data_IF_168907104177
#
_entry.id   IF_168907104177
#
_cell.length_a   1.000
_cell.length_b   1.000
_cell.length_c   1.000
_cell.angle_alpha   90.00
_cell.angle_beta   90.00
_cell.angle_gamma   90.00
#
_symmetry.space_group_name_H-M   'P 1'
#
loop_
_entity.id
_entity.type
_entity.pdbx_description
1 polymer ?
#
# COMPACT_ATOMS: atom_id res chain seq x y z
N UNK A 1 27.25 -37.84 -69.48
CA UNK A 1 26.72 -39.06 -69.17
C UNK A 1 25.25 -39.24 -68.50
N UNK A 2 24.29 -39.09 -69.39
CA UNK A 2 23.14 -38.92 -69.09
C UNK A 2 22.18 -38.36 -67.71
N UNK A 3 21.23 -37.60 -67.83
CA UNK A 3 19.99 -37.25 -67.47
C UNK A 3 19.39 -38.37 -66.47
N UNK A 4 18.32 -36.77 -65.69
CA UNK A 4 16.99 -36.48 -65.34
C UNK A 4 17.00 -37.85 -64.43
N UNK A 5 15.95 -37.68 -63.71
CA UNK A 5 14.34 -37.77 -63.34
C UNK A 5 13.95 -37.31 -61.87
N UNK A 6 13.13 -36.39 -62.01
CA UNK A 6 11.68 -36.28 -61.07
C UNK A 6 11.56 -37.26 -60.13
N UNK A 7 11.09 -37.40 -59.28
CA UNK A 7 9.60 -37.92 -58.42
C UNK A 7 8.94 -37.04 -57.50
N UNK A 8 8.11 -36.83 -58.00
CA UNK A 8 7.27 -35.80 -56.67
C UNK A 8 6.16 -37.52 -55.87
N UNK A 9 6.29 -37.02 -54.44
CA UNK A 9 5.38 -38.27 -54.01
C UNK A 9 4.66 -37.15 -53.17
N UNK A 10 2.99 -37.64 -52.78
CA UNK A 10 2.49 -37.25 -52.51
C UNK A 10 1.62 -37.33 -51.25
N UNK A 11 1.62 -37.02 -50.11
CA UNK A 11 1.26 -37.34 -48.40
C UNK A 11 0.11 -36.67 -48.13
N UNK A 12 -1.17 -37.98 -48.19
CA UNK A 12 -2.53 -38.01 -48.29
C UNK A 12 -2.82 -37.46 -46.47
N UNK A 13 -3.66 -36.71 -46.43
CA UNK A 13 -3.82 -35.82 -44.55
C UNK A 13 -5.43 -37.33 -44.23
N UNK A 14 -4.74 -38.09 -43.35
CA UNK A 14 -5.23 -38.58 -42.61
C UNK A 14 -5.79 -37.95 -41.16
N UNK A 15 -6.90 -37.20 -40.78
CA UNK A 15 -7.35 -36.67 -39.33
C UNK A 15 -8.12 -38.18 -38.39
N UNK A 16 -7.27 -38.73 -37.52
CA UNK A 16 -7.93 -39.82 -36.79
C UNK A 16 -6.92 -40.26 -35.67
N UNK A 17 -7.02 -39.74 -34.87
CA UNK A 17 -5.69 -40.13 -33.55
C UNK A 17 -5.73 -39.25 -32.64
N UNK A 18 -6.69 -38.15 -32.40
CA UNK A 18 -6.13 -37.21 -30.87
C UNK A 18 -7.45 -36.92 -30.09
N UNK A 19 -8.44 -38.19 -29.08
CA UNK A 19 -9.06 -37.77 -28.57
C UNK A 19 -8.77 -38.45 -27.04
N UNK A 20 -7.68 -39.28 -27.07
CA UNK A 20 -7.31 -40.24 -26.14
C UNK A 20 -6.59 -39.95 -25.08
N UNK A 21 -5.43 -38.72 -25.21
CA UNK A 21 -4.98 -37.90 -23.94
C UNK A 21 -5.77 -37.14 -22.94
N UNK A 22 -7.12 -36.31 -23.65
CA UNK A 22 -7.61 -35.56 -22.67
C UNK A 22 -8.30 -36.53 -22.14
N UNK A 23 -9.31 -37.20 -21.49
CA UNK A 23 -10.00 -38.10 -20.53
C UNK A 23 -9.14 -38.57 -19.70
N UNK A 24 -8.14 -38.94 -19.60
CA UNK A 24 -6.89 -39.58 -18.32
C UNK A 24 -6.70 -38.35 -17.39
N UNK A 25 -6.55 -36.97 -18.32
CA UNK A 25 -6.00 -36.21 -17.12
C UNK A 25 -7.25 -35.28 -16.23
N UNK A 26 -8.58 -35.50 -16.71
CA UNK A 26 -9.65 -35.11 -15.86
C UNK A 26 -9.77 -35.87 -14.70
N UNK A 27 -10.43 -37.22 -14.52
CA UNK A 27 -10.28 -38.00 -13.66
C UNK A 27 -9.08 -38.07 -12.33
N UNK A 28 -8.13 -37.59 -12.67
CA UNK A 28 -7.20 -37.28 -11.52
C UNK A 28 -7.11 -35.85 -10.64
N UNK A 29 -7.69 -35.10 -11.42
CA UNK A 29 -8.25 -33.72 -10.81
C UNK A 29 -9.72 -33.91 -10.20
N UNK A 30 -10.66 -34.64 -10.14
CA UNK A 30 -11.55 -34.71 -9.19
C UNK A 30 -11.79 -35.53 -8.28
N UNK A 31 -10.77 -36.49 -8.26
CA UNK A 31 -10.31 -37.15 -6.81
C UNK A 31 -9.47 -36.59 -5.62
N UNK A 32 -9.01 -35.75 -6.41
CA UNK A 32 -8.34 -34.50 -4.99
C UNK A 32 -9.14 -33.86 -4.25
N UNK A 33 -10.26 -33.63 -5.32
CA UNK A 33 -11.13 -32.43 -4.57
C UNK A 33 -12.13 -32.90 -3.53
N UNK A 34 -12.06 -34.46 -3.52
CA UNK A 34 -13.80 -34.84 -2.66
C UNK A 34 -12.61 -35.23 -1.30
N UNK A 35 -11.95 -35.19 -0.76
CA UNK A 35 -10.25 -35.33 0.23
C UNK A 35 -10.15 -34.40 0.96
N UNK A 36 -9.52 -32.81 0.40
CA UNK A 36 -9.45 -31.96 0.87
C UNK A 36 -10.85 -31.29 1.37
N UNK A 37 -12.13 -31.21 0.91
CA UNK A 37 -13.69 -31.01 1.43
C UNK A 37 -14.07 -31.51 2.55
N UNK A 38 -13.20 -33.04 2.52
CA UNK A 38 -13.58 -34.04 4.08
C UNK A 38 -12.97 -33.30 4.89
N UNK A 39 -11.70 -33.03 4.77
CA UNK A 39 -10.32 -33.11 5.66
C UNK A 39 -10.47 -31.48 6.46
N UNK A 40 -11.50 -30.93 5.34
CA UNK A 40 -12.13 -29.33 5.90
C UNK A 40 -12.95 -29.50 7.25
N UNK A 41 -13.79 -30.06 6.91
CA UNK A 41 -15.39 -30.06 7.75
C UNK A 41 -15.20 -31.02 8.81
N UNK A 42 -13.81 -31.93 8.47
CA UNK A 42 -13.31 -32.42 10.32
C UNK A 42 -12.66 -31.40 11.59
N UNK A 43 -11.71 -30.54 10.69
CA UNK A 43 -11.40 -29.42 11.29
C UNK A 43 -12.36 -28.72 12.11
N UNK A 44 -13.28 -28.13 11.55
CA UNK A 44 -14.44 -27.36 11.93
C UNK A 44 -14.82 -27.64 13.15
N UNK A 45 -15.30 -29.68 13.00
CA UNK A 45 -16.03 -29.82 14.43
C UNK A 45 -15.34 -29.90 15.55
N UNK A 46 -14.07 -30.01 14.94
CA UNK A 46 -13.14 -30.11 16.67
C UNK A 46 -13.05 -28.68 16.88
N UNK A 47 -13.05 -27.63 16.22
CA UNK A 47 -12.89 -25.96 16.62
C UNK A 47 -14.47 -25.95 17.59
N UNK A 48 -15.13 -26.44 17.00
CA UNK A 48 -17.02 -25.57 17.98
C UNK A 48 -16.78 -26.80 19.36
N UNK A 49 -16.28 -27.78 19.35
CA UNK A 49 -16.35 -28.76 21.02
C UNK A 49 -15.61 -27.97 21.70
N UNK A 50 -14.19 -26.98 21.43
CA UNK A 50 -13.40 -26.45 22.74
C UNK A 50 -13.73 -24.63 23.49
N UNK A 51 -15.29 -24.18 22.44
CA UNK A 51 -15.42 -22.97 23.03
C UNK A 51 -16.78 -23.01 23.56
N UNK A 52 -17.35 -24.35 23.67
CA UNK A 52 -18.52 -24.94 24.78
C UNK A 52 -17.98 -25.29 26.11
N UNK A 53 -16.95 -25.32 26.42
CA UNK A 53 -15.88 -25.80 27.56
C UNK A 53 -15.85 -24.25 28.57
N UNK A 54 -15.58 -23.15 28.30
CA UNK A 54 -15.80 -21.99 28.92
C UNK A 54 -16.53 -20.84 29.48
N UNK A 55 -18.23 -21.46 29.17
CA UNK A 55 -19.15 -20.80 29.88
C UNK A 55 -19.42 -21.73 30.59
N UNK A 56 -18.71 -21.98 31.95
CA UNK A 56 -19.54 -22.10 32.99
C UNK A 56 -19.70 -20.65 33.81
N UNK A 57 -20.42 -19.97 34.75
CA UNK A 57 -20.66 -18.80 35.73
C UNK A 57 -20.34 -19.38 36.62
N UNK A 58 -19.44 -19.40 37.50
CA UNK A 58 -19.37 -19.67 39.15
C UNK A 58 -19.99 -18.83 39.96
N UNK A 59 -21.22 -19.76 40.07
CA UNK A 59 -22.52 -19.20 41.17
C UNK A 59 -22.38 -19.57 42.68
N UNK A 60 -22.20 -18.83 43.66
CA UNK A 60 -21.86 -18.93 44.80
C UNK A 60 -22.73 -19.69 45.84
N UNK A 61 -23.12 -20.82 46.31
CA UNK A 61 -23.99 -20.81 47.69
C UNK A 61 -23.13 -21.72 49.12
N UNK A 62 -23.57 -20.67 50.09
CA UNK A 62 -23.32 -20.99 51.34
C UNK A 62 -23.88 -22.52 51.55
N UNK A 63 -22.96 -23.08 52.93
CA UNK A 63 -24.46 -22.64 54.18
C UNK A 63 -23.14 -22.03 55.28
N UNK A 64 -24.00 -21.41 56.31
CA UNK A 64 -23.54 -21.09 57.95
C UNK A 64 -23.47 -22.00 58.35
N UNK A 65 -22.64 -21.97 59.76
CA UNK A 65 -23.02 -21.33 60.68
C UNK A 65 -22.38 -20.71 62.31
N UNK A 66 -22.22 -20.29 62.70
CA UNK A 66 -22.02 -19.59 64.16
C UNK A 66 -20.30 -19.81 64.71
N UNK A 67 -19.20 -19.21 64.97
CA UNK A 67 -19.48 -18.56 66.66
C UNK A 67 -18.48 -17.36 66.87
N UNK A 68 -18.42 -17.20 67.84
CA UNK A 68 -18.58 -15.23 68.43
C UNK A 68 -17.33 -15.30 69.00
N UNK A 69 -16.69 -14.36 68.97
CA UNK A 69 -16.39 -13.39 70.13
C UNK A 69 -14.79 -13.14 69.89
N UNK A 70 -14.93 -11.59 70.14
CA UNK A 70 -13.23 -10.90 70.27
C UNK A 70 -13.01 -9.46 69.69
N UNK A 71 -13.08 -8.28 70.81
CA UNK A 71 -12.63 -7.10 70.22
C UNK A 71 -10.90 -6.74 70.10
N UNK A 72 -10.39 -5.89 69.82
CA UNK A 72 -9.27 -4.86 69.96
C UNK A 72 -8.41 -4.86 68.15
N UNK A 73 -8.51 -4.05 68.00
CA UNK A 73 -7.58 -2.52 67.89
C UNK A 73 -6.62 -2.42 67.99
N UNK A 74 -5.73 -2.06 67.15
CA UNK A 74 -5.08 -1.20 66.81
C UNK A 74 -4.15 -0.64 65.80
N UNK A 75 -4.13 0.84 65.92
CA UNK A 75 -3.55 1.78 65.17
C UNK A 75 -1.55 1.58 64.47
N UNK A 76 -1.35 1.92 63.54
CA UNK A 76 -0.19 1.14 63.00
C UNK A 76 0.50 2.21 61.32
N UNK A 77 0.60 3.35 61.52
CA UNK A 77 0.69 4.12 59.97
C UNK A 77 2.06 3.93 59.75
N UNK A 78 2.94 3.45 58.64
CA UNK A 78 3.97 3.28 58.41
C UNK A 78 3.68 3.72 56.79
N UNK A 79 4.60 4.26 55.92
CA UNK A 79 4.89 4.24 54.52
C UNK A 79 3.90 4.68 54.03
N UNK A 80 3.66 5.65 53.38
CA UNK A 80 3.26 6.41 52.05
C UNK A 80 4.80 5.92 51.03
N UNK A 81 5.09 4.76 50.60
CA UNK A 81 6.06 4.66 49.85
C UNK A 81 5.02 4.75 48.33
N UNK A 82 5.89 5.88 47.74
CA UNK A 82 5.32 6.37 46.20
C UNK A 82 5.37 4.95 45.43
N UNK A 83 3.76 4.27 45.14
CA UNK A 83 3.63 3.75 45.09
C UNK A 83 2.94 3.67 43.09
N UNK A 84 3.25 5.03 42.86
CA UNK A 84 3.13 5.71 41.31
C UNK A 84 3.74 4.87 40.18
N UNK A 85 4.57 3.74 40.46
CA UNK A 85 5.35 2.94 39.06
C UNK A 85 5.01 1.48 39.30
N UNK A 86 3.80 0.73 39.39
CA UNK A 86 3.30 -0.28 39.29
C UNK A 86 2.12 -0.49 38.50
N UNK A 87 2.22 -0.27 37.57
CA UNK A 87 1.25 -1.07 36.06
C UNK A 87 1.82 -0.25 35.44
N UNK A 88 3.58 -1.02 34.68
CA UNK A 88 3.80 -0.90 32.98
C UNK A 88 3.02 -2.63 32.93
N UNK A 89 2.05 -2.23 31.96
CA UNK A 89 1.34 -3.46 31.42
C UNK A 89 1.95 -4.41 30.76
N UNK A 90 1.74 -5.64 31.55
CA UNK A 90 2.71 -6.81 30.77
C UNK A 90 3.26 -6.69 29.38
N UNK A 91 1.96 -5.89 28.41
CA UNK A 91 2.20 -5.87 26.85
C UNK A 91 2.96 -4.28 26.46
N UNK A 92 3.50 -3.77 27.52
CA UNK A 92 4.70 -2.58 27.08
C UNK A 92 5.35 -2.96 27.26
N UNK A 93 6.04 -4.13 28.59
CA UNK A 93 7.19 -4.24 28.94
C UNK A 93 7.70 -5.47 27.75
N UNK A 94 6.64 -6.44 27.43
CA UNK A 94 7.27 -7.48 26.08
C UNK A 94 7.05 -6.64 24.55
N UNK A 95 6.66 -5.53 24.32
CA UNK A 95 6.94 -4.35 23.32
C UNK A 95 8.63 -3.58 23.72
N UNK A 96 9.05 -3.27 24.71
CA UNK A 96 10.04 -3.06 25.12
C UNK A 96 11.70 -4.21 24.65
N UNK A 97 10.98 -5.24 25.06
CA UNK A 97 11.61 -6.66 25.15
C UNK A 97 11.90 -6.61 23.74
N UNK A 98 11.19 -6.44 22.94
CA UNK A 98 11.01 -6.73 21.25
C UNK A 98 12.01 -5.84 20.91
N UNK A 99 11.32 -4.38 21.39
CA UNK A 99 12.91 -3.03 21.03
C UNK A 99 14.04 -3.87 20.91
N UNK A 100 14.65 -3.97 22.15
CA UNK A 100 15.68 -4.72 22.98
C UNK A 100 16.61 -6.22 21.30
N UNK A 101 15.35 -6.72 21.23
CA UNK A 101 15.60 -8.04 20.57
C UNK A 101 15.97 -7.53 19.10
N UNK A 102 15.24 -6.20 18.43
CA UNK A 102 15.78 -5.61 17.19
C UNK A 102 17.13 -5.58 17.24
N UNK A 103 17.99 -4.92 18.01
CA UNK A 103 19.41 -5.09 17.89
C UNK A 103 20.50 -6.14 17.68
N UNK A 104 20.01 -7.24 18.00
CA UNK A 104 20.46 -8.85 17.70
C UNK A 104 20.07 -9.49 16.61
N UNK A 105 20.84 -9.46 15.65
CA UNK A 105 20.56 -9.83 14.35
C UNK A 105 20.15 -11.37 14.14
N UNK A 106 20.33 -12.30 15.19
CA UNK A 106 19.49 -13.94 15.83
C UNK A 106 17.79 -13.41 16.10
N UNK A 107 18.02 -12.94 16.74
CA UNK A 107 16.32 -11.98 17.61
C UNK A 107 15.38 -11.10 16.50
N UNK A 108 15.88 -10.78 15.32
CA UNK A 108 15.19 -9.35 14.77
C UNK A 108 14.63 -9.88 14.11
N UNK A 109 14.04 -10.59 13.22
CA UNK A 109 13.60 -11.56 12.31
C UNK A 109 12.32 -11.62 12.86
N UNK A 110 12.54 -12.54 14.45
CA UNK A 110 10.81 -12.80 14.87
C UNK A 110 10.39 -11.25 15.67
N UNK A 111 11.63 -10.23 16.30
CA UNK A 111 10.86 -8.87 16.63
C UNK A 111 10.11 -8.03 15.92
N UNK A 112 10.67 -8.39 14.48
CA UNK A 112 10.16 -7.31 13.66
C UNK A 112 8.75 -7.86 13.03
N UNK A 113 8.32 -8.77 13.09
CA UNK A 113 7.14 -9.68 12.92
C UNK A 113 6.42 -9.37 14.07
N UNK A 114 6.54 -9.51 15.62
CA UNK A 114 5.85 -9.27 16.44
C UNK A 114 5.47 -8.05 16.76
N UNK A 115 6.67 -6.80 16.48
CA UNK A 115 6.64 -5.13 16.33
C UNK A 115 5.81 -4.39 15.42
N UNK A 116 5.33 -5.20 13.89
CA UNK A 116 4.62 -4.75 12.96
C UNK A 116 3.67 -5.57 13.10
N UNK A 117 2.81 -5.90 13.85
CA UNK A 117 1.49 -6.74 14.15
C UNK A 117 1.29 -5.38 15.59
N UNK A 118 2.16 -5.34 16.09
CA UNK A 118 1.34 -4.12 17.30
C UNK A 118 1.49 -2.49 17.33
N UNK A 119 2.23 -2.29 15.92
CA UNK A 119 1.81 -0.96 15.35
C UNK A 119 0.12 -0.02 15.52
N UNK A 120 -0.66 -0.56 15.32
CA UNK A 120 -1.73 -0.06 15.95
C UNK A 120 -2.39 -0.28 17.29
N UNK A 121 -1.80 -1.34 17.79
CA UNK A 121 -2.44 -1.55 19.32
C UNK A 121 -1.03 -0.34 20.03
N UNK A 122 -0.02 0.24 20.12
CA UNK A 122 0.78 0.30 20.68
C UNK A 122 1.10 2.30 19.86
N UNK A 123 0.36 3.38 20.30
CA UNK A 123 0.71 4.55 20.12
C UNK A 123 1.66 5.34 19.56
N UNK A 124 2.30 5.41 21.31
CA UNK A 124 3.64 5.26 21.23
C UNK A 124 5.03 4.74 20.41
N UNK A 125 4.64 3.59 20.12
CA UNK A 125 5.50 2.65 19.13
C UNK A 125 6.65 3.78 18.09
N UNK A 126 6.17 4.98 17.06
CA UNK A 126 7.13 5.25 16.46
C UNK A 126 8.07 5.82 17.22
N UNK A 127 7.75 6.82 18.39
CA UNK A 127 8.87 7.48 19.39
C UNK A 127 9.83 6.83 19.94
N UNK A 128 9.08 5.60 20.33
CA UNK A 128 9.66 4.45 20.79
C UNK A 128 11.28 3.89 19.96
N UNK A 129 10.80 3.61 18.96
CA UNK A 129 11.25 3.32 17.58
C UNK A 129 12.69 3.80 17.37
N UNK A 130 12.13 5.42 17.33
CA UNK A 130 13.29 6.86 16.89
C UNK A 130 13.93 6.65 17.63
N UNK A 131 13.45 7.11 19.31
CA UNK A 131 14.43 7.36 20.39
C UNK A 131 15.40 5.92 21.27
N UNK A 132 15.09 5.06 20.56
CA UNK A 132 15.70 3.54 21.05
C UNK A 132 17.35 3.47 20.29
N UNK A 133 17.82 3.67 20.97
CA UNK A 133 19.08 3.22 20.60
C UNK A 133 19.60 2.31 19.42
N UNK A 134 20.39 2.73 18.27
CA UNK A 134 20.66 1.40 17.65
C UNK A 134 19.21 0.87 16.33
N UNK A 135 17.95 1.58 16.97
CA UNK A 135 16.94 0.62 16.41
C UNK A 135 16.77 1.29 14.95
N UNK A 136 16.74 2.33 14.77
CA UNK A 136 16.42 2.83 13.30
C UNK A 136 17.70 2.37 12.64
N UNK A 137 18.95 2.29 13.10
CA UNK A 137 20.31 1.58 12.37
C UNK A 137 19.88 0.15 11.97
N UNK A 138 19.17 -0.48 12.91
CA UNK A 138 18.87 -2.14 12.57
C UNK A 138 17.70 -1.88 11.31
N UNK A 139 16.86 -1.21 11.75
CA UNK A 139 16.04 -1.35 10.25
C UNK A 139 16.37 -0.73 9.33
N UNK A 140 17.21 0.34 9.06
CA UNK A 140 17.86 0.32 7.57
C UNK A 140 19.15 -0.96 7.21
N UNK A 141 19.48 -1.41 8.33
CA UNK A 141 20.43 -2.44 7.77
C UNK A 141 19.48 -3.61 7.16
N UNK A 142 18.22 -3.81 7.27
CA UNK A 142 17.18 -4.96 6.88
C UNK A 142 16.62 -4.06 5.52
N UNK A 143 17.10 -2.67 5.29
CA UNK A 143 16.87 -2.31 4.10
C UNK A 143 17.91 -2.77 2.99
N UNK A 144 19.00 -2.41 3.58
CA UNK A 144 20.37 -2.49 2.68
C UNK A 144 20.68 -4.31 2.56
N UNK A 145 20.24 -4.70 3.51
CA UNK A 145 20.75 -6.44 3.53
C UNK A 145 19.79 -7.16 2.18
N UNK A 146 18.92 -5.85 1.33
CA UNK A 146 17.97 -6.54 -0.13
C UNK A 146 18.51 -6.10 -0.90
N UNK A 147 19.37 -5.00 -1.23
CA UNK A 147 19.89 -4.35 -2.32
C UNK A 147 20.25 -4.94 -2.97
N UNK A 148 20.90 -6.85 -2.76
CA UNK A 148 22.02 -7.04 -3.68
C UNK A 148 20.87 -8.63 -4.19
N UNK A 149 20.08 -8.54 -3.57
CA UNK A 149 18.79 -9.33 -4.52
C UNK A 149 18.15 -8.55 -5.45
N UNK A 150 18.32 -7.25 -5.56
CA UNK A 150 17.30 -7.28 -6.70
C UNK A 150 17.89 -6.96 -7.94
N UNK A 151 19.14 -6.90 -8.11
CA UNK A 151 20.03 -7.24 -9.42
C UNK A 151 20.98 -8.02 -9.45
N UNK A 152 21.01 -8.95 -9.75
CA UNK A 152 19.74 -9.86 -10.97
C UNK A 152 18.67 -9.97 -9.52
N UNK A 153 17.38 -10.37 -9.91
CA UNK A 153 16.09 -10.41 -9.13
C UNK A 153 15.70 -11.57 -8.25
N UNK A 154 16.46 -11.91 -7.36
CA UNK A 154 16.32 -13.14 -6.56
C UNK A 154 16.02 -13.02 -5.54
N UNK A 155 15.05 -11.78 -5.67
CA UNK A 155 14.11 -11.67 -3.72
C UNK A 155 13.53 -12.79 -3.93
N UNK A 156 13.80 -13.48 -2.66
CA UNK A 156 12.63 -14.60 -2.14
C UNK A 156 11.74 -14.04 -1.18
N UNK A 157 10.53 -14.81 -1.31
CA UNK A 157 9.21 -14.50 -0.23
C UNK A 157 9.74 -14.12 1.20
N UNK A 158 10.69 -14.90 1.67
CA UNK A 158 10.87 -14.93 3.00
C UNK A 158 11.85 -13.64 3.22
N UNK A 159 12.58 -13.53 2.45
CA UNK A 159 13.40 -11.75 2.27
C UNK A 159 12.08 -10.82 2.57
N UNK A 160 11.64 -11.44 0.81
CA UNK A 160 10.27 -9.93 1.35
C UNK A 160 9.60 -9.64 2.29
N UNK A 161 8.98 -10.68 3.02
CA UNK A 161 8.45 -10.60 4.02
C UNK A 161 9.25 -10.30 5.24
N UNK A 162 10.40 -10.65 5.70
CA UNK A 162 10.96 -9.94 6.56
C UNK A 162 11.13 -8.37 6.41
N UNK A 163 12.00 -7.71 5.35
CA UNK A 163 11.97 -6.42 5.14
C UNK A 163 10.70 -5.67 5.07
N UNK A 164 9.61 -6.58 4.63
CA UNK A 164 8.42 -5.70 4.77
C UNK A 164 8.01 -5.23 5.68
N UNK A 165 8.13 -6.21 7.10
CA UNK A 165 8.15 -6.02 8.41
C UNK A 165 8.83 -4.29 9.10
N UNK A 166 9.74 -4.99 8.52
CA UNK A 166 11.19 -3.39 8.86
C UNK A 166 10.13 -2.25 8.35
N UNK A 167 9.65 -2.21 7.13
CA UNK A 167 8.99 -1.38 6.28
C UNK A 167 8.11 -0.86 6.88
N UNK A 168 7.03 -1.67 7.62
CA UNK A 168 6.00 -1.44 8.19
C UNK A 168 5.94 -0.74 9.41
N UNK A 169 7.32 -0.80 9.94
CA UNK A 169 7.78 -0.52 11.52
C UNK A 169 8.26 1.12 10.87
N UNK A 170 8.86 1.75 9.38
CA UNK A 170 9.13 2.67 9.02
C UNK A 170 8.21 3.31 8.98
N UNK A 171 6.80 3.07 8.12
CA UNK A 171 5.64 3.34 7.90
C UNK A 171 4.85 4.07 9.17
N UNK A 172 5.23 3.30 10.72
CA UNK A 172 4.63 4.00 11.78
C UNK A 172 5.31 5.21 12.01
N UNK A 173 6.93 4.90 12.12
CA UNK A 173 7.52 6.13 12.24
C UNK A 173 7.36 7.60 11.12
N UNK A 174 7.38 7.39 10.07
CA UNK A 174 6.61 8.71 9.20
C UNK A 174 5.37 8.93 9.16
N UNK A 175 4.10 8.16 9.72
CA UNK A 175 3.02 8.83 10.15
C UNK A 175 2.82 9.13 10.93
N UNK A 176 3.98 9.13 12.31
CA UNK A 176 3.37 9.95 13.65
C UNK A 176 4.28 11.17 13.69
N UNK A 177 3.66 12.34 13.88
CA UNK A 177 3.68 13.90 14.08
C UNK A 177 4.94 14.35 14.46
N UNK A 178 5.72 13.87 15.44
CA UNK A 178 6.74 14.13 16.39
C UNK A 178 8.04 13.37 15.55
N UNK A 179 8.03 12.21 15.12
CA UNK A 179 8.89 11.44 14.62
C UNK A 179 8.90 11.93 13.07
N UNK A 180 8.17 11.89 12.25
CA UNK A 180 8.10 12.54 10.51
C UNK A 180 9.02 13.41 9.94
N UNK A 181 9.10 14.79 10.88
CA UNK A 181 10.04 15.68 10.27
C UNK A 181 11.43 14.79 10.62
N UNK A 182 11.80 14.42 11.65
CA UNK A 182 12.61 13.65 12.03
C UNK A 182 13.42 12.60 10.94
N UNK A 183 12.48 11.96 10.65
CA UNK A 183 12.61 10.47 9.73
C UNK A 183 12.85 11.35 8.14
N UNK A 184 12.37 12.38 7.97
CA UNK A 184 12.40 13.13 6.18
C UNK A 184 13.69 14.24 6.43
N UNK A 185 14.37 14.42 7.62
CA UNK A 185 15.65 15.20 7.55
C UNK A 185 16.88 14.07 7.71
N UNK A 186 16.68 13.31 7.88
CA UNK A 186 17.33 11.85 7.97
C UNK A 186 17.49 11.06 6.53
N UNK A 187 16.80 11.61 5.46
CA UNK A 187 16.46 11.45 4.35
C UNK A 187 16.06 9.92 4.00
N UNK A 188 15.51 9.19 5.00
CA UNK A 188 15.13 7.69 5.16
C UNK A 188 14.37 7.23 3.71
N UNK A 189 13.51 8.08 3.38
CA UNK A 189 13.34 7.89 2.26
C UNK A 189 14.16 7.22 0.88
N UNK A 190 15.06 8.20 0.53
CA UNK A 190 15.62 7.55 -0.05
C UNK A 190 16.28 6.21 -0.34
N UNK A 191 16.44 5.45 0.44
CA UNK A 191 16.68 4.03 0.55
C UNK A 191 15.47 3.02 0.20
N UNK A 192 14.32 3.68 -0.18
CA UNK A 192 13.27 2.93 -0.68
C UNK A 192 13.34 3.01 -2.34
N UNK A 193 13.34 3.96 -2.74
CA UNK A 193 13.72 4.32 -4.27
C UNK A 193 14.38 2.84 -5.06
N UNK A 194 15.79 2.19 -4.42
CA UNK A 194 15.82 1.04 -5.10
C UNK A 194 14.50 0.39 -5.68
N UNK A 195 14.01 -0.10 -4.46
CA UNK A 195 12.67 -0.86 -4.15
C UNK A 195 11.31 -0.75 -5.61
N UNK A 196 11.12 0.78 -5.06
CA UNK A 196 10.42 1.36 -6.22
C UNK A 196 10.77 1.10 -7.99
N UNK A 197 12.27 1.28 -8.09
CA UNK A 197 12.69 1.23 -9.12
C UNK A 197 12.56 -0.17 -9.73
N UNK A 198 12.65 -1.20 -9.22
CA UNK A 198 12.24 -3.08 -9.54
C UNK A 198 11.34 -2.76 -10.97
N UNK A 199 11.60 -3.39 -11.75
CA UNK A 199 10.59 -4.22 -12.38
C UNK A 199 10.26 -5.30 -12.64
N UNK A 200 10.74 -6.62 -11.69
CA UNK A 200 10.01 -8.07 -11.49
C UNK A 200 8.47 -7.93 -11.21
N UNK A 201 8.15 -8.89 -11.82
CA UNK A 201 6.37 -8.71 -11.43
C UNK A 201 6.12 -10.00 -10.87
N UNK A 202 7.18 -10.70 -9.84
CA UNK A 202 6.80 -11.55 -9.07
C UNK A 202 6.37 -11.82 -7.97
N UNK A 203 6.02 -12.43 -6.95
CA UNK A 203 4.89 -11.44 -6.05
C UNK A 203 5.93 -10.62 -4.98
N UNK A 204 7.02 -11.95 -4.61
CA UNK A 204 7.72 -10.99 -3.18
C UNK A 204 8.18 -9.52 -3.75
N UNK A 205 8.69 -8.79 -5.42
CA UNK A 205 8.77 -7.71 -5.75
C UNK A 205 7.38 -6.63 -5.71
N UNK A 206 6.12 -7.65 -5.96
CA UNK A 206 5.01 -6.58 -6.10
C UNK A 206 4.78 -6.27 -4.57
N UNK A 207 5.05 -6.94 -3.76
CA UNK A 207 4.73 -6.60 -2.07
C UNK A 207 5.82 -5.87 -1.30
N UNK A 208 7.08 -5.86 -2.12
CA UNK A 208 7.90 -5.03 -1.76
C UNK A 208 7.76 -3.79 -2.07
N UNK A 209 7.08 -3.26 -3.31
CA UNK A 209 7.25 -1.79 -3.91
C UNK A 209 5.93 -1.41 -3.12
N UNK A 210 4.65 -2.38 -2.83
CA UNK A 210 3.41 -1.59 -2.19
C UNK A 210 4.08 -1.36 -0.98
N UNK A 211 4.73 -2.42 -0.24
CA UNK A 211 5.20 -1.74 1.02
C UNK A 211 5.94 -0.35 1.17
N UNK A 212 6.70 -0.54 0.41
CA UNK A 212 7.66 0.56 0.44
C UNK A 212 6.97 2.58 -0.26
N UNK A 213 5.72 1.91 -1.02
CA UNK A 213 5.00 3.03 -1.24
C UNK A 213 3.97 3.55 -0.05
N UNK A 214 3.32 2.19 0.85
CA UNK A 214 2.94 2.63 1.95
C UNK A 214 3.91 3.45 2.68
N UNK A 215 4.90 3.65 3.38
CA UNK A 215 5.71 4.20 3.81
C UNK A 215 5.70 6.28 3.21
N UNK A 216 6.08 5.87 1.77
CA UNK A 216 6.15 7.44 1.67
C UNK A 216 4.56 7.88 1.23
N UNK A 217 3.47 7.30 0.92
CA UNK A 217 1.79 7.52 1.09
C UNK A 217 1.77 8.07 2.40
N UNK A 218 2.51 7.60 3.69
CA UNK A 218 2.25 7.89 5.02
C UNK A 218 2.85 9.66 5.31
N UNK A 219 4.05 9.38 4.45
CA UNK A 219 4.83 11.26 4.92
C UNK A 219 3.53 12.24 3.84
N UNK A 220 3.25 11.92 2.97
CA UNK A 220 2.30 13.08 2.08
C UNK A 220 0.77 13.03 2.76
N UNK A 221 0.34 11.80 3.68
CA UNK A 221 -0.70 12.28 4.23
C UNK A 221 -1.35 13.65 4.68
N UNK A 222 -0.22 13.99 5.20
CA UNK A 222 -0.45 14.96 6.32
C UNK A 222 0.02 16.78 5.62
N UNK A 223 -0.16 16.34 3.88
CA UNK A 223 -0.56 17.45 3.72
C UNK A 223 0.58 18.49 3.89
N UNK A 224 1.93 18.54 4.27
CA UNK A 224 2.77 18.53 4.54
C UNK A 224 3.66 19.32 3.51
N UNK A 225 3.88 20.83 3.20
CA UNK A 225 4.97 21.21 2.13
C UNK A 225 6.06 20.60 1.85
N UNK A 226 7.07 20.89 3.11
CA UNK A 226 8.22 20.53 3.40
C UNK A 226 8.36 18.91 2.76
N UNK A 227 7.47 18.01 3.22
CA UNK A 227 7.37 16.95 2.38
C UNK A 227 7.48 16.78 1.18
N UNK A 228 6.34 17.45 0.56
CA UNK A 228 6.06 17.71 -1.11
C UNK A 228 8.12 18.19 -1.66
N UNK A 229 8.21 19.51 -0.51
CA UNK A 229 9.65 19.95 -1.68
C UNK A 229 10.69 18.60 -1.31
N UNK A 230 10.55 18.10 -0.61
CA UNK A 230 11.45 16.82 -0.36
C UNK A 230 11.26 15.68 -1.45
N UNK A 231 10.51 15.41 -1.83
CA UNK A 231 9.66 14.30 -2.75
C UNK A 231 9.95 15.01 -4.23
N UNK A 232 9.65 16.23 -4.86
CA UNK A 232 10.01 16.88 -5.66
C UNK A 232 11.76 16.99 -6.14
N UNK A 233 12.58 17.48 -4.93
CA UNK A 233 13.80 17.49 -4.93
C UNK A 233 14.51 16.17 -5.20
N UNK A 234 14.11 14.81 -5.70
CA UNK A 234 14.50 13.61 -5.19
C UNK A 234 13.93 12.66 -6.04
N UNK A 235 13.16 13.12 -7.13
CA UNK A 235 12.52 12.52 -8.24
C UNK A 235 11.52 11.28 -8.19
N UNK A 236 10.87 11.69 -7.17
CA UNK A 236 9.66 10.22 -6.92
C UNK A 236 8.94 10.09 -8.00
N UNK A 237 8.36 11.18 -8.45
CA UNK A 237 7.85 11.48 -9.64
C UNK A 237 7.80 10.24 -10.89
N UNK A 238 8.67 10.54 -11.59
CA UNK A 238 8.92 8.98 -12.18
C UNK A 238 8.79 7.65 -11.69
N UNK A 239 9.29 7.37 -10.58
CA UNK A 239 9.19 6.29 -9.83
C UNK A 239 7.57 6.01 -9.85
N UNK A 240 6.61 7.10 -9.21
CA UNK A 240 5.41 6.96 -9.23
C UNK A 240 4.14 6.47 -10.35
N UNK A 241 5.27 7.50 -11.65
CA UNK A 241 4.30 7.14 -12.74
C UNK A 241 5.04 5.68 -13.41
N UNK A 242 5.88 5.31 -13.07
CA UNK A 242 6.24 3.95 -14.07
C UNK A 242 5.32 2.81 -13.11
N UNK A 243 5.06 3.06 -12.09
CA UNK A 243 4.53 2.33 -10.83
C UNK A 243 2.37 2.17 -11.69
N UNK A 244 2.29 3.55 -11.90
CA UNK A 244 0.85 3.92 -12.00
C UNK A 244 0.61 3.31 -13.23
N UNK A 245 1.84 2.98 -14.49
CA UNK A 245 1.60 2.20 -15.86
C UNK A 245 1.30 1.45 -15.62
N UNK A 246 2.41 0.41 -15.14
CA UNK A 246 2.58 -1.27 -15.13
C UNK A 246 2.56 -2.21 -13.71
N UNK A 247 2.28 -1.52 -13.00
CA UNK A 247 2.11 -2.11 -11.25
C UNK A 247 0.87 -2.97 -11.06
N UNK A 248 0.39 -3.50 -10.04
CA UNK A 248 -0.25 -4.17 -9.58
C UNK A 248 -1.36 -3.61 -9.40
N UNK A 249 -2.67 -3.66 -9.39
CA UNK A 249 -4.15 -2.74 -8.88
C UNK A 249 -3.34 -1.61 -7.55
N UNK A 250 -3.09 -2.52 -6.83
CA UNK A 250 -2.80 -2.04 -5.36
C UNK A 250 -1.56 -0.79 -5.13
N UNK A 251 -1.19 -1.18 -5.97
CA UNK A 251 0.46 -0.30 -6.41
C UNK A 251 -0.21 0.93 -6.77
N UNK A 252 -0.98 0.93 -7.94
CA UNK A 252 -1.50 1.90 -9.12
C UNK A 252 -1.93 2.41 -7.91
N UNK A 253 -3.47 2.05 -7.20
CA UNK A 253 -3.60 3.19 -6.14
C UNK A 253 -2.99 3.69 -5.28
N UNK A 254 -1.71 3.08 -4.95
CA UNK A 254 -1.05 4.01 -3.76
C UNK A 254 -0.04 4.93 -4.61
N UNK A 255 0.44 4.69 -5.52
CA UNK A 255 1.24 5.69 -6.23
C UNK A 255 0.47 6.91 -6.48
N UNK A 256 -0.92 6.37 -7.56
CA UNK A 256 -1.64 7.71 -7.91
C UNK A 256 -2.05 8.61 -6.85
N UNK A 257 -2.34 7.81 -5.70
CA UNK A 257 -2.52 8.76 -4.55
C UNK A 257 -1.48 9.54 -4.19
N UNK A 258 -0.35 9.30 -3.98
CA UNK A 258 0.79 9.87 -3.85
C UNK A 258 1.10 11.12 -4.95
N UNK A 259 0.94 10.67 -6.06
CA UNK A 259 1.19 11.88 -7.60
C UNK A 259 0.01 12.65 -6.78
N UNK A 260 -1.39 12.42 -6.54
CA UNK A 260 -2.22 13.22 -6.10
C UNK A 260 -1.91 14.84 -5.21
N UNK A 261 -1.72 13.76 -4.17
CA UNK A 261 -1.30 14.56 -3.21
C UNK A 261 -0.22 15.75 -3.50
N UNK A 262 1.14 15.23 -4.20
CA UNK A 262 2.21 16.46 -4.83
C UNK A 262 1.03 17.21 -5.85
N UNK A 263 0.00 17.28 -6.42
CA UNK A 263 -0.57 17.56 -7.46
C UNK A 263 -1.40 18.51 -6.34
N UNK A 264 -2.15 18.44 -5.46
CA UNK A 264 -2.88 19.13 -4.21
C UNK A 264 -1.72 20.50 -4.22
N UNK A 265 -0.66 20.43 -3.31
CA UNK A 265 0.62 21.10 -3.06
C UNK A 265 0.75 22.14 -4.36
N UNK A 266 0.41 23.51 -4.12
CA UNK A 266 0.76 24.43 -5.00
C UNK A 266 2.34 24.30 -5.77
N UNK A 267 3.54 23.92 -4.97
CA UNK A 267 4.60 23.83 -5.51
C UNK A 267 4.95 22.57 -6.23
N UNK A 268 4.26 21.41 -6.14
CA UNK A 268 4.22 20.23 -6.74
C UNK A 268 3.26 20.44 -8.16
N UNK A 269 2.06 21.33 -8.30
CA UNK A 269 1.39 21.55 -9.05
C UNK A 269 2.34 22.53 -10.50
N UNK A 270 3.05 23.58 -9.96
CA UNK A 270 3.62 24.23 -10.40
C UNK A 270 4.61 23.50 -10.90
N UNK A 271 5.43 22.79 -10.73
CA UNK A 271 7.05 21.91 -10.91
C UNK A 271 6.26 20.98 -11.81
N UNK A 272 4.98 20.09 -11.68
CA UNK A 272 4.02 19.11 -13.18
C UNK A 272 4.55 20.29 -13.98
N UNK A 273 3.29 21.03 -14.17
CA UNK A 273 3.19 21.99 -15.08
C UNK A 273 4.45 23.00 -15.54
N UNK A 274 5.60 22.81 -14.68
CA UNK A 274 6.76 23.78 -15.62
C UNK A 274 7.12 23.69 -17.02
N UNK A 275 7.10 22.69 -17.09
CA UNK A 275 8.30 22.52 -18.31
C UNK A 275 6.49 21.23 -19.59
N UNK A 276 6.52 20.75 -20.46
CA UNK A 276 5.77 20.73 -21.45
C UNK A 276 6.28 19.21 -21.23
N UNK A 277 7.04 18.73 -21.31
CA UNK A 277 8.04 17.17 -21.05
C UNK A 277 6.96 16.68 -19.50
N UNK A 278 7.39 17.66 -18.48
CA UNK A 278 6.45 17.12 -17.18
C UNK A 278 5.65 16.61 -17.43
N UNK A 279 4.78 18.04 -17.67
CA UNK A 279 3.01 18.03 -18.29
C UNK A 279 2.25 16.80 -18.55
N UNK A 280 3.25 16.63 -19.99
CA UNK A 280 2.68 15.06 -21.26
C UNK A 280 3.20 14.13 -20.11
N UNK A 281 4.49 13.91 -19.79
CA UNK A 281 4.96 12.34 -19.16
C UNK A 281 3.41 12.33 -17.84
N UNK A 282 3.10 13.18 -16.96
CA UNK A 282 1.66 12.91 -16.34
C UNK A 282 1.07 12.46 -16.80
N UNK A 283 0.33 13.19 -18.00
CA UNK A 283 -1.33 13.48 -18.46
C UNK A 283 -1.01 12.42 -19.27
N UNK A 284 -0.03 11.20 -20.07
CA UNK A 284 0.12 10.32 -20.88
C UNK A 284 -0.09 9.15 -20.17
N UNK A 285 0.13 9.24 -18.76
CA UNK A 285 -0.03 7.99 -18.12
C UNK A 285 -1.44 8.14 -17.16
N UNK A 286 -1.63 9.24 -16.98
CA UNK A 286 -3.20 8.93 -16.60
C UNK A 286 -4.03 9.08 -17.72
N UNK A 287 -4.05 9.01 -18.95
CA UNK A 287 -4.78 8.92 -20.19
C UNK A 287 -4.60 7.46 -20.49
N UNK A 288 -3.63 6.89 -20.19
CA UNK A 288 -3.40 5.06 -20.52
C UNK A 288 -4.22 4.64 -19.35
N UNK A 289 -4.44 5.04 -17.83
CA UNK A 289 -4.90 4.61 -16.96
C UNK A 289 -6.44 4.52 -17.58
N UNK A 290 -6.89 5.86 -17.82
CA UNK A 290 -8.49 6.48 -18.04
C UNK A 290 -8.73 5.03 -18.93
N UNK A 291 -8.59 4.65 -20.28
CA UNK A 291 -8.07 3.54 -21.01
C UNK A 291 -8.46 2.44 -20.19
N UNK A 292 -7.18 1.83 -19.43
CA UNK A 292 -7.83 0.75 -18.92
C UNK A 292 -9.02 0.86 -17.83
N UNK A 293 -9.19 1.85 -17.51
CA UNK A 293 -10.79 1.97 -16.62
C UNK A 293 -11.42 1.57 -17.07
N UNK A 294 -11.62 2.01 -18.71
CA UNK A 294 -13.04 1.56 -19.32
C UNK A 294 -13.58 -0.03 -19.18
N UNK A 295 -12.61 -0.95 -19.32
CA UNK A 295 -12.80 -2.22 -18.92
C UNK A 295 -12.56 -2.68 -17.45
N UNK A 296 -11.95 -2.19 -16.97
CA UNK A 296 -11.98 -3.01 -15.08
C UNK A 296 -12.68 -2.28 -14.60
N UNK A 297 -13.64 -0.60 -14.88
CA UNK A 297 -14.48 -0.33 -14.07
C UNK A 297 -14.08 0.15 -12.63
N UNK A 298 -12.84 0.47 -11.85
CA UNK A 298 -12.31 0.12 -10.90
C UNK A 298 -12.52 1.68 -10.34
N UNK A 299 -13.65 2.17 -9.50
CA UNK A 299 -14.06 2.94 -8.76
C UNK A 299 -13.45 4.06 -8.10
N UNK A 300 -12.55 3.39 -7.46
CA UNK A 300 -11.07 4.34 -6.24
C UNK A 300 -10.11 4.62 -7.18
N UNK A 301 -9.82 3.85 -8.61
CA UNK A 301 -8.62 4.64 -9.26
C UNK A 301 -9.00 5.18 -10.11
N UNK A 302 -10.12 5.37 -10.81
CA UNK A 302 -11.28 6.38 -11.16
C UNK A 302 -10.91 7.82 -10.34
N UNK A 303 -11.49 7.66 -9.43
CA UNK A 303 -11.69 8.72 -8.40
C UNK A 303 -10.23 9.83 -8.22
N UNK A 304 -9.40 8.51 -7.92
CA UNK A 304 -8.15 9.64 -7.92
C UNK A 304 -7.70 10.35 -9.79
N UNK A 305 -8.03 9.54 -11.09
CA UNK A 305 -7.76 9.65 -11.43
C UNK A 305 -8.20 11.37 -12.50
N UNK A 306 -9.57 10.95 -11.64
CA UNK A 306 -10.03 12.83 -12.05
C UNK A 306 -9.81 13.58 -11.31
N UNK A 307 -9.35 13.74 -10.23
CA UNK A 307 -8.85 14.80 -8.70
C UNK A 307 -7.53 15.39 -9.71
N UNK A 308 -6.74 14.15 -10.17
CA UNK A 308 -5.66 14.57 -10.83
C UNK A 308 -5.86 15.21 -11.73
N UNK A 309 -6.86 15.53 -12.98
CA UNK A 309 -6.88 15.81 -13.66
C UNK A 309 -7.59 17.09 -13.86
N UNK A 310 -8.53 17.32 -12.47
CA UNK A 310 -9.36 18.37 -11.85
C UNK A 310 -8.04 19.44 -11.62
N UNK A 311 -7.64 19.27 -10.78
CA UNK A 311 -6.15 19.89 -10.20
C UNK A 311 -5.29 20.42 -11.02
N UNK A 312 -4.79 19.72 -12.67
CA UNK A 312 -4.29 19.95 -13.11
C UNK A 312 -4.50 21.47 -13.95
N UNK A 313 -5.93 21.00 -14.04
CA UNK A 313 -7.17 21.88 -14.83
C UNK A 313 -6.89 24.01 -14.47
N UNK A 314 -6.57 23.71 -12.63
CA UNK A 314 -6.13 24.90 -12.04
C UNK A 314 -5.24 25.49 -12.82
N UNK A 315 -4.10 24.96 -13.41
CA UNK A 315 -3.27 25.63 -14.11
C UNK A 315 -3.84 26.29 -15.44
N UNK A 316 -3.05 27.43 -15.68
CA UNK A 316 -3.76 27.82 -16.85
C UNK A 316 -3.17 27.45 -18.20
N UNK A 317 -1.83 26.68 -18.18
CA UNK A 317 -1.19 26.35 -19.06
C UNK A 317 -1.75 25.13 -19.44
N UNK A 318 -1.95 23.90 -18.26
CA UNK A 318 -2.06 22.55 -18.71
C UNK A 318 -3.73 22.67 -18.44
N UNK A 319 -4.78 23.41 -18.77
CA UNK A 319 -6.01 23.37 -18.72
C UNK A 319 -5.99 23.66 -20.27
N UNK A 320 -5.17 24.49 -21.20
CA UNK A 320 -5.57 24.99 -22.44
C UNK A 320 -4.78 23.74 -23.37
N UNK A 321 -3.84 22.76 -22.61
CA UNK A 321 -3.62 21.65 -23.25
C UNK A 321 -4.93 20.05 -22.78
N UNK A 322 -5.29 20.65 -22.10
CA UNK A 322 -5.93 19.43 -21.78
C UNK A 322 -7.90 19.54 -22.37
N UNK A 323 -7.63 20.91 -23.13
CA UNK A 323 -9.24 20.85 -23.97
C UNK A 323 -8.67 20.32 -25.44
N UNK A 324 -7.64 19.86 -25.27
CA UNK A 324 -6.97 18.94 -26.26
C UNK A 324 -7.01 17.85 -26.65
N UNK A 325 -6.40 17.51 -25.38
CA UNK A 325 -5.81 15.72 -24.65
C UNK A 325 -6.42 14.88 -23.62
N UNK A 326 -7.49 15.85 -23.30
CA UNK A 326 -8.25 14.94 -22.32
C UNK A 326 -9.15 13.67 -22.93
N UNK A 327 -9.08 12.53 -22.14
CA UNK A 327 -9.68 11.03 -22.33
C UNK A 327 -10.97 11.60 -22.93
N UNK A 328 -11.51 11.13 -23.87
CA UNK A 328 -12.54 10.88 -24.53
C UNK A 328 -13.83 10.12 -23.46
N UNK A 329 -13.43 8.87 -23.08
CA UNK A 329 -14.23 8.72 -21.75
C UNK A 329 -14.66 9.38 -20.76
N UNK A 330 -14.00 10.29 -20.29
CA UNK A 330 -13.84 11.05 -19.29
C UNK A 330 -15.03 12.49 -19.45
N UNK A 331 -15.46 12.27 -21.11
CA UNK A 331 -16.21 13.77 -21.24
C UNK A 331 -17.36 13.26 -21.93
N UNK A 332 -17.45 11.31 -21.96
CA UNK A 332 -18.96 11.12 -22.35
C UNK A 332 -19.51 10.21 -21.09
N UNK A 333 -20.47 9.29 -21.34
CA UNK A 333 -21.25 8.68 -20.45
C UNK A 333 -20.37 7.63 -20.06
N UNK A 334 -19.34 6.90 -20.29
CA UNK A 334 -18.65 5.93 -19.92
C UNK A 334 -18.65 5.61 -18.25
N UNK A 335 -18.58 6.14 -17.67
CA UNK A 335 -18.24 6.28 -16.20
C UNK A 335 -19.38 6.35 -15.67
N UNK A 336 -20.59 6.30 -16.33
CA UNK A 336 -21.74 6.93 -15.58
C UNK A 336 -22.48 5.57 -14.77
N UNK A 337 -21.81 4.59 -15.12
CA UNK A 337 -22.73 3.14 -13.76
C UNK A 337 -21.40 3.31 -12.62
N UNK A 338 -20.20 3.49 -12.72
CA UNK A 338 -19.38 3.22 -12.17
C UNK A 338 -19.37 4.09 -10.76
N UNK A 339 -20.19 5.55 -11.27
CA UNK A 339 -20.04 7.03 -10.60
C UNK A 339 -21.51 7.08 -9.99
N UNK A 340 -22.52 5.70 -10.42
CA UNK A 340 -23.73 6.31 -9.92
C UNK A 340 -23.72 6.85 -8.46
N UNK A 341 -22.58 5.91 -7.65
CA UNK A 341 -23.05 5.69 -5.99
C UNK A 341 -21.89 6.93 -5.40
N UNK A 342 -20.84 7.25 -6.22
CA UNK A 342 -19.77 8.31 -5.83
C UNK A 342 -20.26 9.92 -6.22
N UNK A 343 -21.31 10.43 -5.65
CA UNK A 343 -21.61 12.05 -5.59
C UNK A 343 -20.15 12.92 -5.91
N UNK A 344 -19.49 12.76 -4.65
CA UNK A 344 -18.15 13.57 -4.67
C UNK A 344 -16.76 13.68 -5.65
N UNK A 345 -17.08 12.65 -6.75
CA UNK A 345 -16.15 12.07 -8.20
C UNK A 345 -17.15 12.86 -9.21
N UNK A 346 -18.49 12.68 -8.78
CA UNK A 346 -19.29 13.75 -9.92
C UNK A 346 -18.97 14.79 -9.92
N UNK A 347 -19.03 14.97 -9.03
CA UNK A 347 -19.16 16.71 -8.47
C UNK A 347 -17.66 17.30 -9.76
N UNK A 348 -16.29 16.41 -8.87
CA UNK A 348 -15.21 17.05 -9.39
C UNK A 348 -15.46 16.93 -11.02
N UNK A 349 -15.44 15.41 -11.43
CA UNK A 349 -15.47 15.57 -12.98
C UNK A 349 -16.30 16.90 -13.82
N UNK A 350 -17.35 17.06 -12.91
CA UNK A 350 -18.51 17.81 -13.59
C UNK A 350 -17.62 19.34 -13.54
N UNK A 351 -17.01 19.45 -12.49
CA UNK A 351 -15.99 20.62 -12.23
C UNK A 351 -15.21 20.97 -13.21
N UNK A 352 -14.24 19.34 -13.40
CA UNK A 352 -13.44 19.66 -14.29
C UNK A 352 -13.80 20.15 -16.36
N UNK A 353 -15.19 19.44 -16.15
CA UNK A 353 -15.64 19.75 -17.03
C UNK A 353 -16.11 21.00 -17.52
N UNK A 354 -16.36 21.89 -16.67
CA UNK A 354 -16.66 23.31 -16.31
C UNK A 354 -15.47 24.38 -17.09
N UNK A 355 -14.47 23.82 -16.21
CA UNK A 355 -12.91 24.57 -16.55
C UNK A 355 -12.31 24.47 -17.40
N UNK A 356 -12.89 23.65 -18.81
CA UNK A 356 -12.18 23.22 -19.37
C UNK A 356 -13.32 23.76 -20.57
N UNK A 357 -14.78 24.13 -20.52
CA UNK A 357 -15.70 24.71 -21.20
C UNK A 357 -15.20 26.15 -21.22
N UNK A 358 -15.14 26.69 -20.26
CA UNK A 358 -14.63 28.25 -20.07
C UNK A 358 -13.88 28.87 -20.93
N UNK A 359 -14.48 29.73 -22.69
CA UNK A 359 -13.30 29.87 -22.96
C UNK A 359 -13.29 31.58 -22.30
N UNK A 360 -12.43 31.98 -21.80
CA UNK A 360 -11.55 32.91 -21.58
C UNK A 360 -11.36 32.92 -22.95
N UNK A 361 -12.32 34.17 -23.15
CA UNK A 361 -12.44 35.05 -24.19
C UNK A 361 -11.67 36.33 -23.89
N UNK A 362 -9.97 36.59 -24.13
CA UNK A 362 -9.17 37.67 -23.88
C UNK A 362 -10.02 38.67 -24.32
N UNK A 363 -10.53 39.18 -23.87
CA UNK A 363 -11.60 40.53 -24.35
C UNK A 363 -10.33 41.34 -24.19
N UNK A 364 -9.25 41.80 -24.75
CA UNK A 364 -8.47 42.81 -24.77
C UNK A 364 -8.72 43.12 -25.95
N UNK A 365 -9.50 43.06 -26.83
CA UNK A 365 -9.53 43.83 -27.78
C UNK A 365 -10.60 44.83 -27.94
N UNK A 366 -10.49 46.54 -27.57
CA UNK A 366 -11.47 47.50 -27.35
C UNK A 366 -11.46 48.00 -26.25
N UNK A 367 -11.08 49.37 -25.66
CA UNK A 367 -11.48 50.71 -26.28
C UNK A 367 -9.93 51.61 -26.13
N UNK A 368 -9.09 52.13 -27.23
CA UNK A 368 -9.80 53.44 -27.28
C UNK A 368 -8.47 54.07 -28.32
N UNK A 369 -8.95 53.67 -29.54
CA UNK A 369 -8.64 55.16 -30.31
C UNK A 369 -9.57 56.25 -30.46
N UNK A 370 -9.08 57.30 -29.90
CA UNK A 370 -9.34 58.51 -30.29
C UNK A 370 -8.07 59.61 -29.51
#
# INVERSE_FOLDING_TARGET
>A
MMSSAHVYTHHQYNPQGDSSWMHQQASHHQQSHVSVAQQQQQQQQQAQQQQAQQQQPHFNRMPGNHSAGGAGGNLGGAHAQDAGHENISEDNRRTMAYIADLLNENTREAALLELSKKREQVPELALILWHSFGVMTSLLQEIISVYTLLNPSQLTAAASNRVCNALALLQCVASHNDTRTLFLNAHIPLFLYPFLNTTSKSRPFEYLRLTSLGVIGALVKNDSSDVINFLLTTEIIPLCLRIMETGSELSKTVAIFIVQKILLDDNGLNYICATYERFYAVGTVLSNMVAQLVESQTARLLKHVVRCFLRLSDNARAREALRQCLPEPLRDATFSSVLRDDAATKRCLAQLLINLSDNVVDNSQGVSSL
#
